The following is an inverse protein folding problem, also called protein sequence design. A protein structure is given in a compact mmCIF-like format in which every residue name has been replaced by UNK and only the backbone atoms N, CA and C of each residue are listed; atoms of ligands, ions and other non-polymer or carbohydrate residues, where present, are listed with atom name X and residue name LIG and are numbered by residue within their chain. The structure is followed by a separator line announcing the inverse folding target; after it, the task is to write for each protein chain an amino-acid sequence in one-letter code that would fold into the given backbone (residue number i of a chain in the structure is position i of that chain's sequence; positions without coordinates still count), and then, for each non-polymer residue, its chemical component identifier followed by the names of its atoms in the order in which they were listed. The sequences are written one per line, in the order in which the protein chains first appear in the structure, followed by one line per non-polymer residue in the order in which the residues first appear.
data_IF_524142402350
#
_entry.id   IF_524142402350
#
_cell.length_a   1.000
_cell.length_b   1.000
_cell.length_c   1.000
_cell.angle_alpha   90.00
_cell.angle_beta   90.00
_cell.angle_gamma   90.00
#
_symmetry.space_group_name_H-M   'P 1'
#
loop_
_entity.id
_entity.type
_entity.pdbx_description
1 polymer ?
#
# COMPACT_ATOMS: atom_id res chain seq x y z
N UNK A 1 -10.37 48.97 -35.91
CA UNK A 1 -10.59 50.73 -35.21
C UNK A 1 -11.92 51.34 -36.08
N UNK A 2 -12.43 51.38 -36.88
CA UNK A 2 -13.67 52.33 -37.36
C UNK A 2 -14.83 51.38 -36.60
N UNK A 3 -14.72 49.97 -35.99
CA UNK A 3 -15.66 49.60 -35.44
C UNK A 3 -15.57 49.78 -33.74
N UNK A 4 -14.32 50.22 -33.15
CA UNK A 4 -14.25 50.96 -31.95
C UNK A 4 -15.54 52.14 -31.84
N UNK A 5 -15.25 52.79 -32.92
CA UNK A 5 -15.81 54.65 -33.37
C UNK A 5 -17.11 54.23 -33.04
N UNK A 6 -18.05 53.06 -33.72
CA UNK A 6 -19.14 52.95 -33.66
C UNK A 6 -19.63 52.62 -32.73
N UNK A 7 -19.33 51.36 -32.42
CA UNK A 7 -19.54 51.08 -30.27
C UNK A 7 -19.33 51.77 -29.93
N UNK A 8 -18.47 53.14 -29.70
CA UNK A 8 -18.75 53.86 -29.00
C UNK A 8 -20.17 54.92 -29.10
N UNK A 9 -20.22 55.41 -29.96
CA UNK A 9 -21.43 55.81 -30.38
C UNK A 9 -22.68 54.95 -30.06
N UNK A 10 -22.65 54.09 -29.95
CA UNK A 10 -23.90 53.18 -29.92
C UNK A 10 -24.05 52.57 -28.11
N UNK A 11 -23.29 52.73 -27.50
CA UNK A 11 -23.19 52.80 -26.02
C UNK A 11 -24.70 53.08 -25.26
N UNK A 12 -24.59 52.10 -24.33
CA UNK A 12 -25.70 51.94 -23.77
C UNK A 12 -26.08 52.99 -22.60
N UNK A 13 -24.83 53.71 -22.16
CA UNK A 13 -24.74 55.00 -21.35
C UNK A 13 -24.50 56.12 -22.11
N UNK A 14 -25.54 57.23 -21.55
CA UNK A 14 -25.08 58.59 -22.54
C UNK A 14 -23.71 59.01 -21.96
N UNK A 15 -23.33 58.95 -20.93
CA UNK A 15 -21.83 59.39 -20.44
C UNK A 15 -20.65 58.34 -21.63
N UNK A 16 -21.02 57.53 -21.82
CA UNK A 16 -19.99 56.52 -22.46
C UNK A 16 -19.73 56.94 -23.89
N UNK A 17 -21.10 57.59 -25.05
CA UNK A 17 -20.88 58.08 -25.79
C UNK A 17 -20.36 58.95 -26.54
N UNK A 18 -19.75 59.45 -27.41
CA UNK A 18 -19.37 60.67 -28.16
C UNK A 18 -20.48 61.87 -27.50
N UNK A 19 -19.63 62.93 -27.30
CA UNK A 19 -20.24 64.20 -26.30
C UNK A 19 -21.26 65.20 -27.32
N UNK A 20 -20.19 65.00 -28.59
CA UNK A 20 -20.94 65.81 -29.44
C UNK A 20 -20.84 65.55 -31.20
N UNK A 21 -21.33 65.80 -31.76
CA UNK A 21 -21.07 65.52 -33.60
C UNK A 21 -20.06 65.73 -33.95
N UNK A 22 -19.72 67.03 -33.41
CA UNK A 22 -17.93 67.42 -33.12
C UNK A 22 -16.87 66.64 -33.32
N UNK A 23 -16.96 66.17 -32.00
CA UNK A 23 -15.70 64.68 -32.01
C UNK A 23 -16.31 63.99 -32.73
N UNK A 24 -17.69 63.56 -33.63
CA UNK A 24 -17.55 62.37 -34.15
C UNK A 24 -16.91 62.45 -35.75
N UNK A 25 -16.91 64.09 -36.19
CA UNK A 25 -16.14 64.15 -37.32
C UNK A 25 -14.24 64.48 -37.10
N UNK A 26 -13.97 64.33 -35.74
CA UNK A 26 -12.61 64.76 -35.62
C UNK A 26 -12.00 63.30 -35.53
N UNK A 27 -12.64 62.42 -34.95
CA UNK A 27 -12.46 60.95 -35.04
C UNK A 27 -12.63 60.55 -36.78
N UNK A 28 -13.30 60.80 -37.00
CA UNK A 28 -13.82 60.35 -38.76
C UNK A 28 -12.20 60.75 -39.03
N UNK A 29 -12.04 61.82 -38.93
CA UNK A 29 -11.05 62.71 -40.45
C UNK A 29 -9.55 61.70 -39.46
N UNK A 30 -9.26 61.50 -38.05
CA UNK A 30 -8.31 60.94 -37.89
C UNK A 30 -7.93 59.70 -38.12
N UNK A 31 -9.40 58.62 -38.20
CA UNK A 31 -9.35 57.57 -39.19
C UNK A 31 -8.73 57.41 -40.69
N UNK A 32 -9.55 58.72 -41.18
CA UNK A 32 -8.65 58.82 -42.58
C UNK A 32 -7.38 59.27 -42.85
N UNK A 33 -6.76 59.85 -41.80
CA UNK A 33 -5.17 60.56 -41.74
C UNK A 33 -4.73 59.09 -41.41
N UNK A 34 -5.14 57.99 -40.38
CA UNK A 34 -4.24 56.52 -40.15
C UNK A 34 -4.24 57.13 -38.99
N UNK A 35 -4.21 57.91 -38.30
CA UNK A 35 -3.65 58.80 -36.86
C UNK A 35 -4.77 57.89 -35.77
N UNK A 36 -4.42 57.17 -34.79
CA UNK A 36 -4.94 56.87 -33.82
C UNK A 36 -5.89 57.26 -33.42
N UNK A 37 -6.98 56.70 -33.54
CA UNK A 37 -8.15 57.25 -32.28
C UNK A 37 -8.16 57.55 -30.74
N UNK A 38 -8.84 58.56 -30.28
CA UNK A 38 -8.93 58.01 -28.86
C UNK A 38 -9.90 57.11 -28.25
N UNK A 39 -10.89 56.56 -29.56
CA UNK A 39 -11.81 55.78 -28.76
C UNK A 39 -11.08 54.21 -28.81
N UNK A 40 -10.38 54.29 -28.15
CA UNK A 40 -9.86 53.19 -27.94
C UNK A 40 -10.97 51.60 -27.38
N UNK A 41 -10.46 50.89 -28.16
CA UNK A 41 -11.50 49.06 -27.85
C UNK A 41 -11.42 49.02 -26.19
N UNK A 42 -13.02 49.02 -26.04
CA UNK A 42 -13.08 48.35 -24.26
C UNK A 42 -12.23 47.31 -24.43
N UNK A 43 -11.49 46.92 -23.37
CA UNK A 43 -10.73 46.10 -22.82
C UNK A 43 -11.91 45.03 -22.50
N UNK A 44 -11.11 43.60 -21.95
CA UNK A 44 -12.16 42.57 -22.06
C UNK A 44 -12.42 43.04 -20.08
N UNK A 45 -11.30 43.74 -19.64
CA UNK A 45 -11.74 43.65 -18.26
C UNK A 45 -12.97 44.36 -18.10
N UNK A 46 -12.50 45.43 -18.58
CA UNK A 46 -13.85 46.46 -18.56
C UNK A 46 -15.29 46.01 -19.02
N UNK A 47 -15.42 45.03 -20.33
CA UNK A 47 -16.12 44.46 -20.11
C UNK A 47 -16.70 43.62 -19.45
N UNK A 48 -16.21 42.60 -19.03
CA UNK A 48 -15.99 41.81 -17.28
C UNK A 48 -16.61 42.73 -16.42
N UNK A 49 -16.33 43.75 -16.05
CA UNK A 49 -16.44 44.45 -14.99
C UNK A 49 -18.08 45.22 -15.15
N UNK A 50 -18.06 45.58 -16.37
CA UNK A 50 -19.33 46.22 -16.64
C UNK A 50 -20.67 45.19 -16.68
N UNK A 51 -20.30 43.83 -16.89
CA UNK A 51 -21.21 42.58 -17.12
C UNK A 51 -21.36 42.35 -15.67
N UNK A 52 -20.52 42.45 -14.63
CA UNK A 52 -20.34 42.06 -13.10
C UNK A 52 -21.43 43.30 -12.65
N UNK A 53 -21.02 44.46 -12.86
CA UNK A 53 -22.69 44.88 -12.19
C UNK A 53 -23.36 45.10 -12.55
N UNK A 54 -23.71 44.61 -13.58
CA UNK A 54 -25.49 43.76 -14.30
C UNK A 54 -25.99 42.64 -13.95
N UNK A 55 -25.00 41.85 -13.18
CA UNK A 55 -25.71 40.51 -13.11
C UNK A 55 -24.81 39.90 -11.87
N UNK A 56 -25.18 40.24 -10.83
CA UNK A 56 -24.73 40.07 -9.39
C UNK A 56 -25.37 38.65 -9.01
N UNK A 57 -26.04 38.16 -9.35
CA UNK A 57 -27.07 37.13 -8.96
C UNK A 57 -26.00 36.06 -9.53
N UNK A 58 -25.78 35.82 -10.46
CA UNK A 58 -24.63 34.71 -11.44
C UNK A 58 -23.34 34.14 -10.58
N UNK A 59 -23.34 35.42 -10.63
CA UNK A 59 -21.56 35.78 -9.61
C UNK A 59 -21.41 35.35 -8.23
N UNK A 60 -22.64 35.90 -7.62
CA UNK A 60 -22.90 34.75 -6.08
C UNK A 60 -22.84 33.55 -6.10
N UNK A 61 -23.51 32.86 -7.11
CA UNK A 61 -23.66 31.27 -7.51
C UNK A 61 -22.20 30.73 -8.00
N UNK A 62 -21.66 31.42 -8.65
CA UNK A 62 -20.30 31.12 -9.12
C UNK A 62 -19.25 31.46 -8.36
N UNK A 63 -19.35 32.27 -7.23
CA UNK A 63 -18.00 31.98 -6.20
C UNK A 63 -18.79 31.22 -5.46
N UNK A 64 -19.87 30.95 -4.61
CA UNK A 64 -20.27 29.90 -3.90
C UNK A 64 -19.74 28.65 -4.22
N UNK A 65 -19.81 28.46 -5.55
CA UNK A 65 -19.63 26.93 -5.92
C UNK A 65 -17.89 26.87 -5.73
N UNK A 66 -16.62 27.65 -6.61
CA UNK A 66 -15.41 28.11 -6.01
C UNK A 66 -15.08 27.64 -4.95
N UNK A 67 -15.68 28.20 -3.82
CA UNK A 67 -15.21 28.43 -2.17
C UNK A 67 -15.94 27.03 -1.58
N UNK A 68 -16.99 26.38 -1.95
CA UNK A 68 -17.37 25.13 -1.74
C UNK A 68 -16.12 23.96 -2.07
N UNK A 69 -15.79 24.29 -3.21
CA UNK A 69 -14.87 23.55 -4.07
C UNK A 69 -13.64 23.04 -3.23
N UNK A 70 -12.90 24.69 -3.30
CA UNK A 70 -12.01 25.17 -2.53
C UNK A 70 -11.76 24.35 -1.15
N UNK A 71 -12.71 24.62 -0.24
CA UNK A 71 -13.02 24.02 0.99
C UNK A 71 -13.34 23.00 1.04
N UNK A 72 -13.56 22.36 0.12
CA UNK A 72 -13.79 20.49 0.17
C UNK A 72 -12.53 19.96 -0.10
N UNK A 73 -11.76 20.51 -1.45
CA UNK A 73 -10.79 19.82 -1.71
C UNK A 73 -9.48 20.53 -0.64
N UNK A 74 -9.39 21.07 0.15
CA UNK A 74 -8.68 21.52 1.19
C UNK A 74 -8.91 20.60 2.75
N UNK A 75 -10.30 20.12 2.60
CA UNK A 75 -10.37 19.15 3.62
C UNK A 75 -10.53 18.09 3.61
N UNK A 76 -10.47 17.69 2.39
CA UNK A 76 -9.81 15.85 1.53
C UNK A 76 -8.75 16.06 1.88
N UNK A 77 -7.97 16.68 1.41
CA UNK A 77 -6.17 17.13 1.20
C UNK A 77 -6.25 16.48 2.93
N UNK A 78 -6.42 17.39 3.86
CA UNK A 78 -5.96 17.50 5.79
C UNK A 78 -6.49 15.91 6.24
N UNK A 79 -7.52 15.74 5.65
CA UNK A 79 -7.82 14.05 5.81
C UNK A 79 -6.57 12.91 5.46
N UNK A 80 -6.48 13.38 3.59
CA UNK A 80 -5.65 12.38 3.23
C UNK A 80 -4.38 12.14 4.28
N UNK A 81 -3.81 13.45 4.47
CA UNK A 81 -2.74 13.64 5.49
C UNK A 81 -2.63 12.92 6.68
N UNK A 82 -3.86 13.47 7.41
CA UNK A 82 -4.03 12.57 8.98
C UNK A 82 -4.01 10.76 8.33
N UNK A 83 -4.70 10.51 7.38
CA UNK A 83 -4.44 9.01 6.96
C UNK A 83 -3.41 8.45 6.51
N UNK A 84 -2.25 9.26 6.15
CA UNK A 84 -0.97 8.54 5.90
C UNK A 84 -0.28 8.54 7.55
N UNK A 85 -0.39 9.65 8.13
CA UNK A 85 0.02 9.72 9.80
C UNK A 85 -0.26 8.03 10.08
N UNK A 86 -1.80 7.63 9.86
CA UNK A 86 -2.25 6.78 10.77
C UNK A 86 -1.78 5.26 10.16
N UNK A 87 -1.36 5.52 8.81
CA UNK A 87 -0.73 4.45 7.96
C UNK A 87 0.78 3.81 8.47
N UNK A 88 1.38 5.17 8.53
CA UNK A 88 2.79 5.06 9.31
C UNK A 88 3.20 4.50 10.17
N UNK A 89 2.06 5.16 11.30
CA UNK A 89 2.20 4.54 12.72
C UNK A 89 1.67 3.00 12.54
N UNK A 90 0.39 2.69 11.77
CA UNK A 90 0.08 0.87 12.00
C UNK A 90 1.34 -0.01 11.52
N UNK A 91 2.20 0.89 10.13
CA UNK A 91 3.24 0.46 9.59
C UNK A 91 4.58 0.04 10.76
N UNK A 92 4.95 1.19 11.53
CA UNK A 92 5.50 1.21 12.36
C UNK A 92 5.58 -0.33 13.59
N UNK A 93 4.54 -0.50 13.88
CA UNK A 93 4.00 -1.43 14.58
C UNK A 93 4.07 -2.64 14.01
N UNK A 94 3.72 -2.41 12.79
CA UNK A 94 4.20 -4.23 11.74
C UNK A 94 5.18 -4.26 11.70
N UNK A 95 6.42 -3.53 11.22
CA UNK A 95 7.89 -3.37 11.35
C UNK A 95 8.24 -4.36 12.71
N UNK A 96 7.90 -3.71 14.07
CA UNK A 96 8.44 -3.93 14.68
C UNK A 96 8.22 -5.55 15.19
N UNK A 97 7.02 -5.53 15.02
CA UNK A 97 5.81 -7.13 15.22
C UNK A 97 7.06 -8.21 14.32
N UNK A 98 7.23 -7.88 12.73
CA UNK A 98 8.26 -8.75 12.50
C UNK A 98 9.16 -9.27 12.69
N UNK A 99 10.12 -7.72 12.94
CA UNK A 99 11.44 -8.18 13.78
C UNK A 99 11.33 -8.93 14.61
N UNK A 100 10.19 -8.50 15.69
CA UNK A 100 10.58 -9.64 16.58
C UNK A 100 10.03 -11.23 16.52
N UNK A 101 8.83 -11.55 15.55
CA UNK A 101 8.64 -12.60 14.87
C UNK A 101 9.95 -13.28 14.52
N UNK A 102 11.06 -12.45 13.82
CA UNK A 102 12.71 -13.15 13.17
C UNK A 102 13.46 -13.25 14.45
N UNK A 103 12.89 -12.56 15.29
CA UNK A 103 14.18 -12.77 16.25
C UNK A 103 13.67 -14.07 17.56
N UNK A 104 12.40 -13.28 17.78
CA UNK A 104 11.92 -15.16 18.49
C UNK A 104 11.72 -16.39 17.57
N UNK A 105 11.83 -16.05 16.07
CA UNK A 105 12.37 -17.70 15.89
C UNK A 105 13.70 -18.15 15.79
N UNK A 106 14.49 -16.83 15.38
CA UNK A 106 16.31 -17.18 15.41
C UNK A 106 16.54 -17.49 16.99
N UNK A 107 15.87 -17.07 18.04
CA UNK A 107 16.14 -17.49 20.01
C UNK A 107 15.52 -18.97 20.20
N UNK A 108 14.40 -19.26 19.46
CA UNK A 108 13.70 -20.61 19.37
C UNK A 108 14.69 -21.69 18.43
N UNK A 109 15.51 -21.22 17.96
CA UNK A 109 16.36 -22.02 16.94
C UNK A 109 17.42 -22.36 17.28
N UNK A 110 17.95 -21.47 18.81
CA UNK A 110 19.23 -21.44 19.31
C UNK A 110 19.15 -22.18 20.39
N UNK A 111 17.90 -22.22 21.02
CA UNK A 111 17.53 -22.42 22.19
C UNK A 111 17.48 -24.09 22.22
N UNK A 112 16.83 -24.20 20.82
CA UNK A 112 16.44 -25.97 20.33
C UNK A 112 17.99 -26.59 20.09
N UNK A 113 18.61 -25.93 19.05
CA UNK A 113 20.18 -26.31 19.16
C UNK A 113 20.45 -26.59 20.44
N UNK A 114 20.30 -26.30 21.51
CA UNK A 114 21.17 -26.37 23.22
C UNK A 114 21.05 -28.34 23.25
N UNK A 115 21.70 -29.18 23.57
CA UNK A 115 21.35 -30.38 24.24
C UNK A 115 20.29 -30.70 25.23
N UNK A 116 20.47 -29.23 26.38
CA UNK A 116 19.66 -29.30 27.23
C UNK A 116 18.25 -28.89 27.93
N UNK A 117 17.46 -28.99 26.71
CA UNK A 117 16.40 -27.71 26.44
C UNK A 117 15.26 -28.92 26.09
N UNK A 118 14.87 -30.08 26.59
CA UNK A 118 14.02 -31.10 26.71
C UNK A 118 12.36 -31.01 26.36
N UNK A 119 12.68 -29.96 27.68
CA UNK A 119 11.23 -29.78 29.11
C UNK A 119 10.93 -28.26 28.89
N UNK A 120 11.53 -27.47 27.70
CA UNK A 120 10.55 -26.07 27.15
C UNK A 120 9.18 -26.67 26.67
N UNK A 121 8.59 -25.68 27.48
CA UNK A 121 7.10 -26.00 26.94
C UNK A 121 6.77 -25.08 25.66
N UNK A 122 6.55 -25.36 24.80
CA UNK A 122 6.53 -24.58 23.58
C UNK A 122 5.52 -24.36 23.26
N UNK A 123 4.57 -22.95 22.74
CA UNK A 123 3.44 -22.59 22.45
C UNK A 123 3.08 -23.10 21.01
N UNK A 124 1.38 -23.48 20.86
CA UNK A 124 1.35 -24.00 19.08
C UNK A 124 1.76 -23.58 18.23
N UNK A 125 1.37 -22.10 17.92
CA UNK A 125 2.00 -21.19 17.26
C UNK A 125 3.73 -21.49 16.79
N UNK A 126 4.67 -21.57 17.96
CA UNK A 126 6.08 -21.94 17.59
C UNK A 126 5.96 -23.66 16.84
N UNK A 127 5.25 -24.55 17.41
CA UNK A 127 5.52 -25.59 16.51
C UNK A 127 5.25 -25.54 14.85
N UNK A 128 4.05 -24.94 14.87
CA UNK A 128 3.68 -24.55 13.45
C UNK A 128 5.15 -24.11 12.60
N UNK A 129 5.89 -22.93 13.16
CA UNK A 129 6.99 -22.22 12.46
C UNK A 129 7.92 -23.33 12.41
N UNK A 130 7.82 -24.14 13.41
CA UNK A 130 9.12 -25.38 13.61
C UNK A 130 8.83 -26.72 12.17
N UNK A 131 7.48 -26.93 11.73
CA UNK A 131 6.93 -27.40 10.85
C UNK A 131 7.59 -26.75 9.64
N UNK A 132 6.99 -25.64 9.13
CA UNK A 132 7.48 -24.84 8.00
C UNK A 132 8.76 -24.68 7.58
N UNK A 133 9.52 -24.98 8.89
CA UNK A 133 11.27 -24.87 8.82
C UNK A 133 11.63 -26.42 8.57
N UNK A 134 10.86 -27.13 9.09
CA UNK A 134 11.30 -28.26 8.64
C UNK A 134 10.98 -29.17 7.17
N UNK A 135 10.10 -28.05 6.31
CA UNK A 135 9.85 -28.36 5.46
C UNK A 135 10.46 -27.48 3.82
N UNK A 136 10.63 -26.44 4.35
CA UNK A 136 11.24 -24.86 3.55
C UNK A 136 12.86 -25.13 3.93
N UNK A 137 13.80 -25.03 4.92
CA UNK A 137 14.84 -25.34 5.39
C UNK A 137 16.01 -25.67 4.23
N UNK A 138 16.77 -25.38 3.95
CA UNK A 138 17.74 -26.37 3.33
C UNK A 138 19.03 -26.79 4.22
N UNK A 139 19.04 -26.43 5.34
CA UNK A 139 20.11 -26.53 5.96
C UNK A 139 19.27 -27.60 6.91
N UNK A 140 20.24 -28.71 6.62
CA UNK A 140 20.37 -30.41 7.30
C UNK A 140 20.19 -30.16 9.07
N UNK A 141 21.05 -29.04 9.63
CA UNK A 141 21.41 -29.22 10.78
C UNK A 141 19.77 -28.22 11.82
N UNK A 142 19.05 -27.63 10.58
CA UNK A 142 17.78 -26.73 11.04
C UNK A 142 16.89 -27.52 11.04
N UNK A 143 16.84 -28.56 9.95
CA UNK A 143 15.92 -29.53 9.57
C UNK A 143 15.81 -30.56 10.96
N UNK A 144 17.06 -31.23 11.12
CA UNK A 144 17.02 -32.37 12.48
C UNK A 144 16.51 -31.65 13.66
N UNK A 145 17.13 -30.32 13.84
CA UNK A 145 16.42 -29.50 14.96
C UNK A 145 15.20 -28.93 15.45
N UNK A 146 14.40 -28.76 14.11
CA UNK A 146 12.80 -28.52 14.20
C UNK A 146 11.97 -30.70 14.47
N UNK A 147 12.74 -31.33 13.66
CA UNK A 147 12.29 -32.63 13.44
C UNK A 147 12.30 -33.33 15.03
N UNK A 148 13.59 -33.01 15.67
CA UNK A 148 13.54 -33.24 17.14
C UNK A 148 12.42 -32.37 18.17
N UNK A 149 12.29 -31.06 17.80
CA UNK A 149 11.31 -30.45 18.64
C UNK A 149 9.92 -30.93 18.32
N UNK A 150 9.48 -31.04 17.38
CA UNK A 150 8.29 -31.78 16.79
C UNK A 150 7.93 -33.08 17.68
N UNK A 151 9.32 -33.62 17.37
CA UNK A 151 8.61 -35.43 18.25
C UNK A 151 8.67 -35.47 19.44
N UNK A 152 9.44 -34.27 20.18
CA UNK A 152 9.16 -33.95 21.69
C UNK A 152 7.39 -33.16 22.24
N UNK A 153 7.21 -32.41 21.41
CA UNK A 153 5.95 -32.44 21.83
C UNK A 153 4.81 -32.72 21.03
N UNK A 154 4.88 -34.10 20.99
CA UNK A 154 4.06 -35.13 20.11
C UNK A 154 3.07 -34.77 18.35
N UNK A 155 3.71 -33.54 18.27
CA UNK A 155 3.18 -32.87 16.90
C UNK A 155 3.95 -32.88 15.60
N UNK A 156 4.89 -33.71 15.42
CA UNK A 156 5.05 -34.52 14.23
C UNK A 156 4.40 -35.29 13.83
N UNK A 157 3.92 -35.21 12.82
CA UNK A 157 3.03 -36.24 12.02
C UNK A 157 3.23 -36.00 10.67
N UNK A 158 3.94 -37.88 10.39
CA UNK A 158 4.23 -38.14 8.82
C UNK A 158 2.91 -37.95 7.61
N UNK A 159 1.78 -37.90 8.29
CA UNK A 159 0.88 -37.97 7.21
C UNK A 159 0.48 -36.56 6.41
N UNK A 160 1.08 -35.36 7.33
CA UNK A 160 1.20 -34.19 6.40
C UNK A 160 2.37 -33.87 4.98
N UNK A 161 2.94 -34.90 5.40
CA UNK A 161 4.09 -34.68 4.33
C UNK A 161 4.05 -36.15 3.35
N UNK A 162 2.50 -36.69 3.11
CA UNK A 162 2.10 -37.26 1.85
C UNK A 162 2.70 -36.72 0.45
N UNK A 163 1.80 -35.62 0.50
CA UNK A 163 1.74 -35.03 -0.74
C UNK A 163 3.43 -34.03 -1.31
N UNK A 164 4.14 -34.15 -0.81
CA UNK A 164 5.45 -34.08 -1.32
C UNK A 164 6.50 -35.56 -1.19
N UNK A 165 6.82 -36.44 -2.25
CA UNK A 165 7.38 -37.55 -2.06
C UNK A 165 8.88 -37.46 -1.44
N UNK A 166 9.69 -36.48 -2.56
CA UNK A 166 11.18 -36.38 -1.80
C UNK A 166 10.69 -35.69 -0.76
N UNK A 167 10.38 -34.88 -0.02
CA UNK A 167 10.32 -34.43 1.18
C UNK A 167 9.96 -35.64 2.52
N UNK A 168 9.31 -36.14 1.54
CA UNK A 168 8.69 -37.51 2.67
C UNK A 168 9.94 -38.79 3.03
N UNK A 169 11.12 -38.69 1.82
CA UNK A 169 11.87 -39.64 1.55
C UNK A 169 13.54 -38.76 2.93
N UNK A 170 13.08 -37.54 2.39
CA UNK A 170 14.41 -36.77 3.23
C UNK A 170 13.93 -36.93 5.03
N UNK A 171 12.90 -36.57 5.46
CA UNK A 171 12.65 -36.70 6.84
C UNK A 171 12.41 -38.25 7.46
N UNK A 172 12.16 -39.25 6.33
CA UNK A 172 12.63 -40.49 7.15
C UNK A 172 13.62 -40.71 7.22
N UNK A 173 15.06 -40.40 5.85
CA UNK A 173 16.57 -40.15 6.88
C UNK A 173 16.91 -39.62 7.53
N UNK A 174 15.98 -38.05 8.11
CA UNK A 174 16.29 -37.17 8.79
C UNK A 174 16.05 -37.98 10.60
N UNK A 175 14.74 -38.75 10.15
CA UNK A 175 14.18 -39.63 11.57
C UNK A 175 15.50 -40.31 12.24
N UNK A 176 15.97 -41.59 11.10
CA UNK A 176 17.30 -42.12 11.01
C UNK A 176 18.37 -41.49 11.98
N UNK A 177 18.85 -40.28 11.09
CA UNK A 177 19.56 -39.76 11.81
C UNK A 177 19.40 -38.84 13.24
N UNK A 178 18.43 -38.60 13.32
CA UNK A 178 18.04 -38.28 14.88
C UNK A 178 17.41 -39.77 16.22
N UNK A 179 17.37 -40.74 15.56
CA UNK A 179 17.30 -42.12 16.18
C UNK A 179 18.77 -42.18 16.58
N UNK A 180 19.81 -42.54 15.53
CA UNK A 180 20.98 -42.59 15.57
C UNK A 180 21.83 -41.99 16.56
N UNK A 181 21.61 -40.81 16.98
CA UNK A 181 22.34 -39.62 17.72
C UNK A 181 21.44 -39.37 19.18
N UNK A 182 20.53 -40.17 19.34
CA UNK A 182 19.61 -40.32 20.49
C UNK A 182 20.46 -41.09 21.57
N UNK A 183 20.80 -40.46 22.72
CA UNK A 183 21.36 -41.22 23.77
C UNK A 183 20.65 -41.81 24.95
N UNK A 184 19.31 -41.12 24.80
CA UNK A 184 18.61 -41.52 26.09
C UNK A 184 17.14 -42.61 25.30
N UNK A 185 17.58 -43.63 26.48
CA UNK A 185 16.90 -44.89 25.65
C UNK A 185 15.16 -44.98 25.28
N UNK A 186 14.49 -43.68 26.97
CA UNK A 186 13.26 -43.72 26.44
C UNK A 186 12.65 -42.97 25.29
N UNK A 187 13.62 -42.06 25.25
CA UNK A 187 13.12 -41.09 23.52
C UNK A 187 13.67 -41.56 22.75
N UNK A 188 14.65 -42.46 22.29
CA UNK A 188 14.81 -43.47 21.28
C UNK A 188 14.09 -44.26 20.62
N UNK A 189 13.37 -45.05 21.88
CA UNK A 189 11.90 -45.83 21.64
C UNK A 189 10.51 -44.97 20.84
N UNK A 190 11.10 -43.76 21.34
CA UNK A 190 9.47 -43.31 20.67
C UNK A 190 10.17 -43.02 19.22
N UNK A 191 11.21 -42.45 19.33
CA UNK A 191 11.67 -41.64 17.92
C UNK A 191 11.65 -43.30 16.66
N UNK A 192 11.96 -44.27 17.14
CA UNK A 192 11.83 -46.09 16.68
C UNK A 192 10.60 -45.48 16.25
N UNK A 193 9.74 -45.83 17.33
CA UNK A 193 8.03 -46.16 16.81
C UNK A 193 7.61 -44.98 15.82
N UNK A 194 8.25 -43.77 15.57
CA UNK A 194 7.76 -42.51 14.79
C UNK A 194 8.63 -42.95 13.32
N UNK A 195 10.03 -43.63 12.99
CA UNK A 195 10.80 -43.67 12.38
C UNK A 195 9.95 -45.14 11.02
N UNK A 196 9.52 -46.26 12.35
CA UNK A 196 8.86 -47.46 11.74
C UNK A 196 7.64 -47.06 11.00
N UNK A 197 6.62 -46.38 11.64
CA UNK A 197 5.15 -45.72 11.41
C UNK A 197 5.99 -44.92 9.77
N UNK A 198 6.58 -43.86 9.82
CA UNK A 198 6.99 -43.23 8.45
C UNK A 198 7.53 -44.25 7.55
N UNK A 199 8.74 -45.13 7.51
CA UNK A 199 8.49 -46.36 6.58
C UNK A 199 7.85 -46.75 6.29
N UNK A 200 6.77 -47.21 6.90
CA UNK A 200 5.73 -47.77 6.24
C UNK A 200 4.93 -47.03 5.17
N UNK A 201 4.73 -45.89 5.86
CA UNK A 201 3.86 -45.12 5.50
C UNK A 201 4.73 -44.53 3.57
N UNK A 202 5.90 -44.67 3.64
CA UNK A 202 6.83 -44.44 2.55
C UNK A 202 6.47 -45.74 2.14
N UNK A 203 6.61 -46.64 2.21
CA UNK A 203 5.79 -47.92 1.38
C UNK A 203 5.03 -47.78 0.74
N UNK A 204 3.43 -47.55 1.64
CA UNK A 204 2.22 -46.86 0.94
C UNK A 204 2.09 -46.12 0.00
N UNK A 205 3.08 -45.29 0.04
CA UNK A 205 2.55 -44.23 -1.04
C UNK A 205 3.33 -44.12 -2.31
N UNK A 206 4.20 -44.85 -1.77
CA UNK A 206 5.54 -45.86 -3.27
C UNK A 206 4.85 -46.60 -4.04
N UNK A 207 3.95 -47.38 -3.47
CA UNK A 207 3.28 -48.64 -3.97
C UNK A 207 1.84 -48.08 -4.64
N UNK A 208 1.00 -46.92 -4.62
CA UNK A 208 0.16 -45.75 -5.05
C UNK A 208 0.48 -45.84 -5.94
N UNK A 209 -0.08 -46.20 -7.68
CA UNK A 209 0.15 -45.62 -8.84
C UNK A 209 -0.16 -44.02 -9.38
#
# INVERSE_FOLDING_TARGET
DLEALVLKCLEKRPDDRLESSLELVEELRRFEAGQPLHSRPISLVDQAARWSRRNPKPLAAFSLILLTTFFGAWSWGMRVAENEASRATVRSLQLGAESMRVQRRFLLLDLAKSEHLWDVPFLPADLETFEAILRNSDDVVERRTCLRVLLNNGRFDIERFRDDKILLADVVDLLKDVESRETNPTRRELITRQSERAERFRELNYAAP
#
